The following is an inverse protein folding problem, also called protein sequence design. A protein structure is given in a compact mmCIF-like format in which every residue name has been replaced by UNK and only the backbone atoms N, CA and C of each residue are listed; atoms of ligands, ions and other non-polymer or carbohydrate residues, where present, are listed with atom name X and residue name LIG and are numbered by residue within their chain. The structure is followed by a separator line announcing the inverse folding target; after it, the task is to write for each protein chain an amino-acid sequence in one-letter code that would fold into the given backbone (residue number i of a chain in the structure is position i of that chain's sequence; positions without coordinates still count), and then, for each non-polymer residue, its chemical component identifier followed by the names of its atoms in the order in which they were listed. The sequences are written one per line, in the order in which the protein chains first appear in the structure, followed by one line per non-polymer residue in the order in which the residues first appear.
data_IF_733391368483
#
_entry.id   IF_733391368483
#
_cell.length_a   1.000
_cell.length_b   1.000
_cell.length_c   1.000
_cell.angle_alpha   90.00
_cell.angle_beta   90.00
_cell.angle_gamma   90.00
#
_symmetry.space_group_name_H-M   'P 1'
#
loop_
_entity.id
_entity.type
_entity.pdbx_description
1 polymer ?
#
# COMPACT_ATOMS: atom_id res chain seq x y z
N UNK A 1 -15.26 10.58 -16.99
CA UNK A 1 -13.92 10.38 -17.13
C UNK A 1 -13.22 10.54 -15.64
N UNK A 2 -12.32 9.47 -15.16
CA UNK A 2 -11.13 9.47 -14.32
C UNK A 2 -10.26 10.00 -14.88
N UNK A 3 -9.82 11.22 -13.33
CA UNK A 3 -8.63 11.98 -12.99
C UNK A 3 -7.16 11.16 -13.59
N UNK A 4 -6.19 11.26 -14.28
CA UNK A 4 -5.00 10.70 -14.53
C UNK A 4 -3.75 11.49 -14.09
N UNK A 5 -2.75 10.82 -13.37
CA UNK A 5 -1.54 11.40 -12.74
C UNK A 5 -0.57 11.46 -13.92
N UNK A 6 0.98 11.73 -13.77
CA UNK A 6 1.50 11.69 -14.50
C UNK A 6 1.92 10.31 -14.63
N UNK A 7 2.33 10.08 -15.97
CA UNK A 7 2.49 8.53 -16.34
C UNK A 7 3.42 7.78 -15.54
N UNK A 8 4.87 9.08 -14.59
CA UNK A 8 5.16 7.35 -13.66
C UNK A 8 4.42 7.10 -12.57
N UNK A 9 3.22 8.30 -11.86
CA UNK A 9 2.73 8.05 -11.25
C UNK A 9 1.50 6.53 -11.10
N UNK A 10 1.07 7.06 -12.39
CA UNK A 10 0.18 5.75 -12.99
C UNK A 10 0.77 4.21 -13.01
N UNK A 11 2.27 4.78 -13.49
CA UNK A 11 3.26 3.05 -13.70
C UNK A 11 3.72 2.72 -12.02
N UNK A 12 3.40 3.68 -11.16
CA UNK A 12 3.38 2.88 -9.71
C UNK A 12 2.13 2.52 -9.12
N UNK A 13 1.47 3.17 -9.76
CA UNK A 13 -0.38 2.48 -9.34
C UNK A 13 -0.33 1.02 -9.59
N UNK A 14 0.14 0.47 -11.00
CA UNK A 14 0.52 -0.70 -11.23
C UNK A 14 1.16 -1.52 -10.29
N UNK A 15 2.48 -1.20 -9.90
CA UNK A 15 3.06 -1.55 -9.38
C UNK A 15 2.34 -1.99 -7.82
N UNK A 16 1.73 -1.19 -6.66
CA UNK A 16 0.94 -1.15 -6.29
C UNK A 16 -0.08 -1.97 -5.82
N UNK A 17 -1.01 -1.99 -7.18
CA UNK A 17 -1.94 -2.88 -7.43
C UNK A 17 -1.75 -4.26 -6.94
N UNK A 18 -0.40 -4.43 -7.87
CA UNK A 18 -0.08 -6.13 -8.18
C UNK A 18 0.69 -6.74 -6.70
N UNK A 19 1.20 -5.28 -6.24
CA UNK A 19 2.06 -6.18 -4.83
C UNK A 19 0.14 -6.01 -3.20
N UNK A 20 -0.71 -5.33 -3.91
CA UNK A 20 -1.82 -5.65 -3.13
C UNK A 20 -2.27 -6.92 -3.64
N UNK A 21 -2.35 -7.16 -4.99
CA UNK A 21 -2.92 -8.85 -5.04
C UNK A 21 -2.11 -9.74 -4.73
N UNK A 22 -0.98 -9.65 -4.38
CA UNK A 22 0.00 -10.87 -4.62
C UNK A 22 -0.14 -10.96 -2.83
N UNK A 23 -0.12 -9.88 -1.82
CA UNK A 23 -0.06 -10.12 -0.67
C UNK A 23 -1.44 -10.10 0.34
N UNK A 24 -2.40 -9.63 -0.45
CA UNK A 24 -3.58 -10.07 0.36
C UNK A 24 -4.45 -11.03 0.07
N UNK A 25 -5.23 -12.05 0.71
CA UNK A 25 -6.32 -12.71 0.49
C UNK A 25 -6.95 -13.17 -0.57
N UNK A 26 -7.63 -13.90 -1.06
CA UNK A 26 -8.00 -14.47 -2.35
C UNK A 26 -8.87 -13.68 -1.56
N UNK A 27 -9.67 -13.56 -0.63
CA UNK A 27 -11.30 -13.28 -0.22
C UNK A 27 -11.14 -12.56 0.63
N UNK A 28 -10.09 -11.40 0.67
CA UNK A 28 -9.88 -10.11 1.23
C UNK A 28 -11.21 -9.12 1.04
N UNK A 29 -12.02 -8.79 2.16
CA UNK A 29 -13.10 -7.71 2.31
C UNK A 29 -13.35 -7.10 3.56
N UNK A 30 -11.73 -6.31 3.82
CA UNK A 30 -11.44 -5.16 4.48
C UNK A 30 -10.83 -5.44 5.75
N UNK A 31 -10.33 -4.48 6.84
CA UNK A 31 -10.40 -4.07 7.81
C UNK A 31 -11.80 -4.49 8.51
N UNK A 32 -12.21 -4.10 8.22
CA UNK A 32 -13.53 -4.44 8.71
C UNK A 32 -14.85 -5.74 8.95
N UNK A 33 -14.08 -6.76 7.89
CA UNK A 33 -14.27 -8.14 8.43
C UNK A 33 -13.23 -8.86 8.95
N UNK A 34 -12.86 -8.26 9.66
CA UNK A 34 -11.97 -9.10 11.30
C UNK A 34 -12.51 -8.44 12.10
N UNK A 35 -12.16 -9.06 13.25
CA UNK A 35 -12.22 -8.54 14.58
C UNK A 35 -11.13 -9.29 15.58
N UNK A 36 -10.97 -8.47 16.55
CA UNK A 36 -10.21 -8.55 18.20
C UNK A 36 -8.73 -8.71 17.61
N UNK A 37 -8.64 -10.19 18.17
CA UNK A 37 -6.85 -10.81 17.46
C UNK A 37 -6.51 -11.14 16.35
N UNK A 38 -8.13 -11.30 15.35
CA UNK A 38 -7.48 -11.50 13.86
C UNK A 38 -7.05 -10.24 13.49
N UNK A 39 -7.35 -8.98 13.92
CA UNK A 39 -7.10 -7.74 13.01
C UNK A 39 -5.76 -7.27 13.68
N UNK A 40 -5.76 -7.62 15.17
CA UNK A 40 -4.35 -7.16 15.71
C UNK A 40 -3.23 -8.00 14.85
N UNK A 41 -3.78 -9.14 14.89
CA UNK A 41 -2.35 -10.02 13.82
C UNK A 41 -2.18 -9.90 12.85
N UNK A 42 -3.39 -9.70 11.59
CA UNK A 42 -3.04 -8.44 10.43
C UNK A 42 -2.56 -7.19 10.12
N UNK A 43 -2.90 -6.58 11.49
CA UNK A 43 -2.60 -5.16 11.47
C UNK A 43 -0.77 -5.67 11.04
N UNK A 44 -0.49 -6.21 12.46
CA UNK A 44 1.06 -6.52 12.85
C UNK A 44 2.00 -6.91 11.46
N UNK A 45 1.62 -8.34 10.96
CA UNK A 45 1.73 -8.79 9.55
C UNK A 45 1.91 -7.82 8.39
N UNK A 46 0.86 -7.13 8.05
CA UNK A 46 0.68 -6.33 7.41
C UNK A 46 2.11 -5.32 7.24
N UNK A 47 2.17 -4.98 8.50
CA UNK A 47 3.55 -3.51 8.92
C UNK A 47 4.37 -4.51 8.46
N UNK A 48 5.02 -5.53 9.01
CA UNK A 48 5.82 -6.52 8.26
C UNK A 48 6.29 -6.58 6.86
N UNK A 49 4.76 -6.94 6.11
CA UNK A 49 4.88 -7.25 4.90
C UNK A 49 5.15 -5.60 4.04
N UNK A 50 4.91 -4.47 4.59
CA UNK A 50 4.91 -3.34 4.20
C UNK A 50 6.72 -2.89 4.13
N UNK A 51 7.04 -3.22 5.42
CA UNK A 51 8.34 -2.74 5.19
C UNK A 51 9.15 -3.68 4.52
N UNK A 52 9.21 -5.09 4.66
CA UNK A 52 10.06 -5.89 3.73
C UNK A 52 9.77 -5.14 1.82
N UNK A 53 8.97 -5.14 1.66
CA UNK A 53 8.45 -4.66 0.06
C UNK A 53 8.90 -3.27 0.11
N UNK A 54 9.33 -2.27 1.03
CA UNK A 54 9.59 -0.64 0.67
C UNK A 54 8.06 0.08 1.04
N UNK A 55 7.25 0.04 1.80
CA UNK A 55 6.20 0.59 1.69
C UNK A 55 6.23 1.20 2.83
N UNK A 56 6.88 1.25 3.79
CA UNK A 56 7.40 2.13 4.68
C UNK A 56 8.27 3.03 4.67
N UNK A 57 8.18 4.40 5.22
CA UNK A 57 8.80 5.64 5.03
C UNK A 57 9.03 5.93 3.54
N UNK A 58 7.69 5.77 2.94
CA UNK A 58 7.62 6.26 1.41
C UNK A 58 8.18 7.49 1.05
N UNK A 59 8.04 8.98 1.82
CA UNK A 59 8.62 9.75 1.41
C UNK A 59 10.23 10.23 1.97
N UNK A 60 10.92 9.13 2.60
CA UNK A 60 12.43 9.39 3.33
C UNK A 60 12.71 9.06 2.08
N UNK A 61 14.42 10.20 1.67
CA UNK A 61 15.54 9.51 1.19
C UNK A 61 15.75 7.91 1.23
N UNK A 62 15.96 7.19 -0.31
CA UNK A 62 16.48 6.12 -0.21
C UNK A 62 17.75 5.67 0.52
N UNK A 63 18.25 6.33 0.94
CA UNK A 63 19.76 6.53 1.84
C UNK A 63 19.61 6.71 3.41
N UNK A 64 17.80 6.88 3.71
CA UNK A 64 17.89 6.65 4.87
C UNK A 64 16.72 5.43 4.93
N UNK A 65 16.68 4.60 4.13
CA UNK A 65 15.84 3.53 4.19
C UNK A 65 14.62 3.63 3.81
N UNK A 66 13.86 4.44 3.39
CA UNK A 66 13.17 5.13 2.40
C UNK A 66 12.76 4.40 0.87
N UNK A 67 11.66 4.84 0.28
CA UNK A 67 11.28 4.44 -0.42
C UNK A 67 11.45 5.71 -1.44
N UNK A 68 11.70 6.90 -1.26
CA UNK A 68 11.78 8.14 -1.49
C UNK A 68 11.03 8.76 -3.20
N UNK A 69 9.69 8.54 -2.58
CA UNK A 69 8.43 8.73 -3.53
C UNK A 69 8.05 9.68 -3.71
N UNK A 70 8.03 10.47 -4.46
CA UNK A 70 7.12 11.88 -4.75
C UNK A 70 5.76 11.81 -3.92
N UNK A 71 5.73 13.07 -3.84
CA UNK A 71 3.94 13.16 -3.99
C UNK A 71 3.15 12.67 -3.84
N UNK A 72 3.32 13.13 -5.48
CA UNK A 72 2.06 12.38 -6.46
C UNK A 72 2.21 10.58 -6.46
N UNK A 73 3.28 10.21 -6.16
CA UNK A 73 2.97 8.69 -6.16
C UNK A 73 2.83 8.22 -4.59
N UNK A 74 2.99 8.88 -3.73
CA UNK A 74 2.31 9.08 -1.97
C UNK A 74 1.08 9.02 -2.75
N UNK A 75 0.46 9.69 -3.10
CA UNK A 75 -1.18 9.95 -3.50
C UNK A 75 -2.04 8.33 -4.05
N UNK A 76 -1.12 8.25 -4.93
CA UNK A 76 -1.49 7.04 -5.75
C UNK A 76 -1.38 5.86 -4.71
N UNK A 77 -0.69 6.14 -3.65
CA UNK A 77 -0.48 4.54 -2.85
C UNK A 77 -1.29 4.65 -2.13
N UNK A 78 -1.92 5.76 -1.19
CA UNK A 78 -2.88 6.12 -0.40
C UNK A 78 -4.51 5.42 -0.89
N UNK A 79 -4.62 6.52 -2.38
CA UNK A 79 -5.96 5.87 -2.83
C UNK A 79 -5.95 4.18 -3.23
N UNK A 80 -4.76 3.63 -3.84
CA UNK A 80 -4.94 2.13 -3.49
C UNK A 80 -4.76 1.45 -2.60
N UNK A 81 -4.35 1.75 -1.52
CA UNK A 81 -4.28 1.39 -0.28
C UNK A 81 -6.32 1.34 0.31
N UNK A 82 -6.49 2.63 0.21
CA UNK A 82 -7.84 2.94 0.54
C UNK A 82 -8.92 1.90 -0.19
N UNK A 83 -8.95 1.78 -1.33
CA UNK A 83 -9.73 1.33 -2.11
C UNK A 83 -9.46 -0.23 -1.99
N UNK A 84 -8.63 -1.01 -1.31
CA UNK A 84 -8.30 -2.02 -0.93
C UNK A 84 -8.91 -2.63 0.35
N UNK A 85 -9.14 -1.44 0.75
CA UNK A 85 -9.05 -1.51 3.00
C UNK A 85 -8.14 -2.10 3.76
N UNK A 86 -6.78 -1.60 3.54
CA UNK A 86 -5.93 -1.75 4.24
C UNK A 86 -5.24 -0.42 4.86
N UNK A 87 -4.44 -0.57 6.15
CA UNK A 87 -3.88 0.37 6.70
C UNK A 87 -3.02 1.24 5.82
#
# INVERSE_FOLDING_TARGET
MQPRYAPEAEAYREKVQAFLGEHLPPDWGGLGTLDGAELKQFVEDWRHTLYENGFLGLSWPKEYGGAGLSALEQVVVAEEFANAGVP
#
